data_IF_313746168560
#
_entry.id   IF_313746168560
#
_cell.length_a   1.000
_cell.length_b   1.000
_cell.length_c   1.000
_cell.angle_alpha   90.00
_cell.angle_beta   90.00
_cell.angle_gamma   90.00
#
_symmetry.space_group_name_H-M   'P 1'
#
loop_
_entity.id
_entity.type
_entity.pdbx_description
1 polymer ?
#
# COMPACT_ATOMS: atom_id res chain seq x y z
N UNK A 1 7.65 -19.67 15.36
CA UNK A 1 7.58 -19.26 16.34
C UNK A 1 7.32 -17.64 16.36
N UNK A 2 6.29 -17.59 16.62
CA UNK A 2 5.66 -16.26 15.82
C UNK A 2 5.94 -14.99 17.39
N UNK A 3 6.70 -14.25 17.43
CA UNK A 3 7.19 -13.16 18.45
C UNK A 3 5.60 -12.34 18.89
N UNK A 4 4.60 -12.90 19.59
CA UNK A 4 3.84 -12.16 19.74
C UNK A 4 4.16 -10.75 21.06
N UNK A 5 4.36 -9.85 19.72
CA UNK A 5 4.53 -8.41 20.90
C UNK A 5 3.51 -7.91 21.21
N UNK A 6 3.21 -8.17 22.89
CA UNK A 6 1.92 -7.38 23.24
C UNK A 6 2.12 -5.95 23.45
N UNK A 7 2.11 -5.58 22.54
CA UNK A 7 1.56 -3.84 22.41
C UNK A 7 0.41 -3.32 23.67
N UNK A 8 0.69 -2.84 24.33
CA UNK A 8 -0.45 -2.46 25.26
C UNK A 8 -0.38 -1.35 24.47
N UNK A 9 -1.84 -0.47 24.03
CA UNK A 9 -1.82 0.84 23.96
C UNK A 9 -1.21 1.59 25.14
N UNK A 10 -0.08 2.49 24.58
CA UNK A 10 0.25 4.21 24.83
C UNK A 10 -0.89 4.36 25.60
N UNK A 11 -2.21 4.46 25.10
CA UNK A 11 -2.82 5.64 26.43
C UNK A 11 -3.57 4.58 27.64
N UNK A 12 -2.94 3.98 28.01
CA UNK A 12 -4.01 3.23 29.20
C UNK A 12 -2.09 3.04 30.17
N UNK A 13 -1.49 3.40 30.06
CA UNK A 13 -0.06 3.23 30.94
C UNK A 13 -0.30 4.71 32.23
N UNK A 14 -0.42 4.22 33.35
CA UNK A 14 -0.45 5.76 34.48
C UNK A 14 0.56 6.18 34.43
N UNK A 15 0.41 7.30 35.19
CA UNK A 15 1.06 8.57 34.95
C UNK A 15 2.26 7.98 35.83
N UNK A 16 2.32 7.87 36.93
CA UNK A 16 3.18 7.28 37.98
C UNK A 16 4.52 6.21 37.65
N UNK A 17 3.74 5.59 36.64
CA UNK A 17 5.37 4.54 35.58
C UNK A 17 5.08 4.80 34.36
N UNK A 18 4.67 6.07 33.93
CA UNK A 18 4.96 6.44 32.28
C UNK A 18 6.17 6.39 32.31
N UNK A 19 7.07 7.35 32.63
CA UNK A 19 8.17 7.46 32.66
C UNK A 19 9.42 5.95 32.80
N UNK A 20 9.39 5.78 33.54
CA UNK A 20 10.22 4.16 33.56
C UNK A 20 9.37 3.30 32.68
N UNK A 21 8.24 3.61 31.99
CA UNK A 21 7.72 2.75 30.75
C UNK A 21 8.62 2.87 29.60
N UNK A 22 8.74 4.32 29.45
CA UNK A 22 9.31 4.88 28.12
C UNK A 22 10.74 4.41 28.14
N UNK A 23 11.39 4.60 29.42
CA UNK A 23 12.37 4.15 29.49
C UNK A 23 12.74 2.26 29.10
N UNK A 24 12.08 1.78 29.37
CA UNK A 24 12.25 0.24 29.01
C UNK A 24 11.81 -0.26 27.83
N UNK A 25 11.10 0.65 27.21
CA UNK A 25 10.44 0.75 25.43
C UNK A 25 11.69 1.12 24.69
N UNK A 26 12.39 2.25 25.14
CA UNK A 26 13.63 2.86 24.70
C UNK A 26 14.49 1.83 24.58
N UNK A 27 15.05 1.15 26.03
CA UNK A 27 15.71 -0.01 25.73
C UNK A 27 15.70 -1.00 25.19
N UNK A 28 14.29 -1.68 25.58
CA UNK A 28 13.86 -2.56 24.14
C UNK A 28 13.83 -2.62 22.67
N UNK A 29 13.85 -1.45 22.27
CA UNK A 29 14.19 -0.57 21.10
C UNK A 29 15.72 -0.62 20.62
N UNK A 30 16.72 0.03 21.46
CA UNK A 30 17.83 -0.06 21.40
C UNK A 30 18.35 -1.38 21.36
N UNK A 31 18.02 -2.55 22.33
CA UNK A 31 18.61 -3.81 21.97
C UNK A 31 18.34 -4.68 20.82
N UNK A 32 16.86 -4.59 20.25
CA UNK A 32 16.43 -4.26 19.10
C UNK A 32 16.92 -4.35 18.13
N UNK A 33 17.89 -3.26 17.91
CA UNK A 33 18.38 -2.34 16.83
C UNK A 33 19.67 -3.21 16.85
N UNK A 34 20.52 -3.84 17.95
CA UNK A 34 21.89 -4.41 18.00
C UNK A 34 21.61 -5.53 17.50
N UNK A 35 20.26 -6.33 17.67
CA UNK A 35 20.17 -7.42 16.87
C UNK A 35 19.73 -7.75 15.35
N UNK A 36 19.50 -6.56 15.24
CA UNK A 36 19.20 -6.01 13.67
C UNK A 36 20.66 -5.90 13.02
N UNK A 37 21.22 -7.34 12.63
CA UNK A 37 22.00 -7.20 11.44
C UNK A 37 21.54 -6.17 10.20
N UNK A 38 22.03 -4.78 9.75
CA UNK A 38 21.84 -4.11 8.79
C UNK A 38 22.16 -4.74 7.20
N UNK A 39 22.21 -5.86 7.62
CA UNK A 39 22.48 -6.87 6.00
C UNK A 39 23.34 -6.06 5.19
N UNK A 40 24.15 -6.29 4.28
CA UNK A 40 24.91 -5.74 3.31
C UNK A 40 23.92 -4.67 2.36
N UNK A 41 24.52 -3.65 2.86
CA UNK A 41 23.78 -2.12 2.62
C UNK A 41 23.12 -2.48 0.99
N UNK A 42 22.11 -2.80 1.04
CA UNK A 42 21.38 -2.73 -0.22
C UNK A 42 21.69 -1.43 -0.94
N UNK A 43 22.13 -1.87 -2.11
CA UNK A 43 22.29 -1.10 -3.61
C UNK A 43 21.55 1.01 -2.76
N UNK A 44 22.63 1.76 -2.77
CA UNK A 44 22.35 2.89 -2.62
C UNK A 44 21.22 3.17 -3.78
N UNK A 45 19.90 3.66 -2.24
CA UNK A 45 18.52 3.95 -2.97
C UNK A 45 19.40 5.37 -3.80
N UNK A 46 18.87 5.49 -5.08
CA UNK A 46 18.60 6.12 -5.80
C UNK A 46 18.11 8.00 -5.17
N UNK A 47 19.37 8.80 -4.96
CA UNK A 47 19.20 10.03 -4.25
C UNK A 47 18.10 10.44 -5.49
N UNK A 48 16.82 10.89 -4.56
CA UNK A 48 16.09 11.83 -5.66
C UNK A 48 16.08 12.96 -5.56
N UNK A 49 16.14 14.36 -6.29
CA UNK A 49 15.87 15.76 -5.89
C UNK A 49 14.43 15.78 -5.02
N UNK A 50 14.11 16.67 -4.15
CA UNK A 50 12.63 17.05 -3.18
C UNK A 50 12.12 17.23 -4.47
N UNK A 51 11.81 17.98 -5.62
CA UNK A 51 11.00 18.63 -6.16
C UNK A 51 10.62 17.48 -7.20
N UNK A 52 11.75 16.59 -7.66
CA UNK A 52 11.16 15.25 -8.29
C UNK A 52 10.50 14.26 -7.36
N UNK A 53 10.96 13.81 -6.18
CA UNK A 53 9.87 13.54 -5.46
C UNK A 53 8.02 13.94 -5.10
N UNK A 54 8.31 15.38 -4.89
CA UNK A 54 7.45 15.92 -4.88
C UNK A 54 6.13 15.82 -6.18
N UNK A 55 7.12 15.71 -7.47
CA UNK A 55 6.51 15.88 -8.73
C UNK A 55 5.90 14.07 -8.52
N UNK A 56 6.45 13.42 -8.35
CA UNK A 56 5.64 11.95 -8.14
C UNK A 56 4.67 11.40 -7.73
N UNK A 57 4.66 12.50 -6.44
CA UNK A 57 3.81 12.43 -4.99
C UNK A 57 2.41 12.87 -5.87
N UNK A 58 2.32 14.23 -6.75
CA UNK A 58 1.50 14.42 -7.21
C UNK A 58 0.82 13.54 -8.66
N UNK A 59 1.71 13.18 -9.33
CA UNK A 59 1.07 12.16 -9.74
C UNK A 59 0.75 10.89 -9.70
N UNK A 60 0.89 10.34 -8.68
CA UNK A 60 0.52 9.35 -7.87
C UNK A 60 -0.87 9.73 -7.65
N UNK A 61 -1.78 10.92 -6.87
CA UNK A 61 -2.51 11.53 -6.13
C UNK A 61 -3.20 11.56 -7.78
N UNK A 62 -2.95 12.06 -8.64
CA UNK A 62 -3.67 12.10 -9.86
C UNK A 62 -3.73 10.76 -10.83
N UNK A 63 -2.88 9.92 -10.30
CA UNK A 63 -3.25 9.02 -11.14
C UNK A 63 -4.37 7.52 -10.32
N UNK A 64 -4.54 7.84 -9.21
CA UNK A 64 -5.84 7.25 -8.16
C UNK A 64 -6.83 8.36 -7.73
N UNK A 65 -7.25 9.11 -8.44
CA UNK A 65 -8.25 10.20 -8.18
C UNK A 65 -9.50 9.84 -9.15
N UNK A 66 -9.04 9.01 -10.48
CA UNK A 66 -10.34 7.97 -11.21
C UNK A 66 -9.65 7.36 -11.36
N UNK A 67 -9.89 5.91 -10.68
CA UNK A 67 -9.44 4.51 -11.15
C UNK A 67 -9.73 3.85 -12.68
N UNK A 68 -10.76 4.84 -12.96
CA UNK A 68 -11.56 4.15 -14.35
C UNK A 68 -10.75 4.13 -15.57
N UNK A 69 -9.57 6.01 -15.50
CA UNK A 69 -8.84 6.39 -16.46
C UNK A 69 -7.45 5.81 -16.15
N UNK A 70 -7.19 5.09 -17.69
CA UNK A 70 -5.64 4.88 -18.00
C UNK A 70 -4.72 5.72 -18.36
N UNK A 71 -3.81 5.81 -17.95
CA UNK A 71 -2.76 6.96 -18.03
C UNK A 71 -1.21 6.27 -18.49
N UNK A 72 -1.00 6.55 -20.15
CA UNK A 72 0.52 6.40 -19.85
C UNK A 72 1.79 7.06 -19.36
N UNK A 73 2.51 6.17 -19.50
CA UNK A 73 4.29 6.55 -18.77
C UNK A 73 4.54 7.81 -19.24
N UNK A 74 4.24 8.42 -20.43
CA UNK A 74 4.49 9.11 -21.57
C UNK A 74 3.43 10.35 -20.95
N UNK A 75 2.17 10.70 -20.87
CA UNK A 75 1.46 11.41 -20.38
C UNK A 75 1.53 11.79 -18.94
N UNK A 76 1.75 10.90 -17.88
CA UNK A 76 2.18 11.60 -16.55
C UNK A 76 3.57 11.89 -16.93
N UNK A 77 4.42 11.65 -17.20
CA UNK A 77 6.09 12.33 -17.29
C UNK A 77 5.63 13.23 -18.07
N UNK A 78 4.97 13.86 -19.12
CA UNK A 78 5.05 15.01 -19.68
C UNK A 78 4.08 15.89 -18.60
N UNK A 79 2.80 15.47 -17.82
CA UNK A 79 2.15 16.34 -17.23
C UNK A 79 2.61 16.87 -16.15
N UNK A 80 3.50 16.04 -15.53
CA UNK A 80 4.42 16.78 -14.30
C UNK A 80 5.59 17.30 -14.66
N UNK A 81 6.38 17.46 -15.51
CA UNK A 81 7.46 17.95 -16.54
C UNK A 81 8.77 17.23 -15.78
N UNK A 82 8.53 15.34 -15.37
CA UNK A 82 9.61 15.03 -15.94
C UNK A 82 10.06 13.92 -17.32
N UNK A 83 11.39 13.37 -17.49
CA UNK A 83 11.66 12.44 -18.17
C UNK A 83 10.97 11.16 -18.21
N UNK A 84 10.25 10.56 -18.93
CA UNK A 84 9.92 9.21 -18.52
C UNK A 84 10.64 8.50 -17.81
N UNK A 85 11.64 7.92 -18.25
CA UNK A 85 12.59 7.12 -17.53
C UNK A 85 13.13 7.69 -16.14
N UNK A 86 13.37 9.54 -15.63
CA UNK A 86 13.16 9.74 -14.44
C UNK A 86 12.21 9.70 -13.40
N UNK A 87 11.10 10.05 -13.99
CA UNK A 87 9.20 9.64 -13.69
C UNK A 87 9.49 7.98 -12.98
N UNK A 88 9.66 7.11 -13.82
CA UNK A 88 9.91 5.81 -13.77
C UNK A 88 11.09 5.04 -12.60
N UNK A 89 11.64 5.58 -12.52
CA UNK A 89 13.14 5.15 -11.60
C UNK A 89 12.60 6.14 -10.03
N UNK A 90 12.19 7.35 -10.19
CA UNK A 90 11.67 7.98 -9.39
C UNK A 90 10.75 7.49 -8.59
N UNK A 91 9.26 6.86 -9.46
CA UNK A 91 8.68 6.25 -8.46
C UNK A 91 8.42 5.24 -8.31
N UNK A 92 9.35 4.38 -8.57
CA UNK A 92 9.87 2.85 -7.94
C UNK A 92 10.58 3.18 -6.36
N UNK A 93 11.41 4.31 -6.47
CA UNK A 93 12.10 4.27 -5.83
C UNK A 93 11.34 5.17 -4.27
N UNK A 94 10.39 6.12 -4.57
CA UNK A 94 9.44 6.36 -3.60
C UNK A 94 8.38 5.49 -2.80
N UNK A 95 7.86 4.86 -3.88
CA UNK A 95 6.49 3.55 -3.65
C UNK A 95 7.06 2.24 -3.84
N UNK A 96 8.48 1.57 -4.05
CA UNK A 96 8.86 0.48 -4.19
C UNK A 96 8.31 -0.46 -5.23
N UNK A 97 7.24 0.10 -5.79
CA UNK A 97 6.32 -0.68 -7.57
C UNK A 97 6.73 0.11 -8.30
N UNK A 98 7.17 -0.20 -9.43
CA UNK A 98 6.76 0.63 -10.75
C UNK A 98 5.00 1.36 -10.88
N UNK A 99 4.99 2.48 -11.61
CA UNK A 99 3.73 3.08 -11.76
C UNK A 99 2.54 2.14 -12.38
N UNK A 100 2.36 1.14 -12.82
CA UNK A 100 1.42 0.31 -13.45
C UNK A 100 1.47 -0.85 -12.33
N UNK A 101 2.12 -1.19 -11.61
CA UNK A 101 2.21 -2.43 -10.81
C UNK A 101 1.23 -2.06 -9.45
N UNK A 102 1.86 -0.77 -9.22
CA UNK A 102 1.33 0.14 -8.15
C UNK A 102 -0.33 0.25 -8.18
N UNK A 103 -0.64 1.16 -9.42
CA UNK A 103 -2.06 1.34 -9.88
C UNK A 103 -2.59 0.35 -9.36
N UNK A 104 -2.10 -1.28 -10.18
CA UNK A 104 -2.99 -2.18 -10.12
C UNK A 104 -3.20 -3.36 -8.37
N UNK A 105 -2.02 -2.31 -8.28
CA UNK A 105 -2.05 -3.25 -6.35
C UNK A 105 -2.81 -2.40 -5.91
N UNK A 106 -3.26 -0.89 -6.24
CA UNK A 106 -4.35 -0.16 -5.85
C UNK A 106 -5.57 -0.35 -5.84
N UNK A 107 -6.02 -0.07 -7.19
CA UNK A 107 -7.88 -0.38 -7.67
C UNK A 107 -7.94 -1.84 -6.77
N UNK A 108 -6.99 -3.09 -7.07
CA UNK A 108 -7.85 -4.60 -6.07
C UNK A 108 -7.45 -4.43 -4.56
N UNK A 109 -6.97 -3.55 -4.41
CA UNK A 109 -7.13 -3.10 -2.27
C UNK A 109 -8.29 -2.30 -2.22
N UNK A 110 -8.22 -0.97 -3.33
CA UNK A 110 -9.87 0.05 -3.22
C UNK A 110 -11.08 -1.26 -3.70
N UNK A 111 -11.22 -2.32 -4.53
CA UNK A 111 -11.79 -3.44 -4.71
C UNK A 111 -12.30 -4.19 -3.71
N UNK A 112 -10.63 -4.58 -2.91
CA UNK A 112 -11.31 -5.85 -1.54
C UNK A 112 -12.09 -4.65 -0.41
N UNK A 113 -11.76 -3.88 -0.44
CA UNK A 113 -12.58 -2.42 0.72
C UNK A 113 -13.91 -2.37 0.27
N UNK A 114 -14.47 -2.04 -1.00
CA UNK A 114 -15.70 -2.47 -1.54
C UNK A 114 -16.62 -3.25 -1.40
N UNK A 115 -15.93 -4.85 -1.58
CA UNK A 115 -16.02 -6.33 -1.48
C UNK A 115 -16.44 -6.14 0.22
N UNK A 116 -16.19 -5.41 1.28
CA UNK A 116 -16.43 -5.51 2.47
C UNK A 116 -17.42 -4.55 3.14
N UNK A 117 -17.43 -3.37 2.28
CA UNK A 117 -18.19 -2.55 2.78
C UNK A 117 -19.20 -2.32 2.24
N UNK A 118 -19.72 -2.96 1.02
CA UNK A 118 -20.50 -2.32 0.54
C UNK A 118 -21.29 -4.16 -0.35
N UNK A 119 -22.66 -4.30 -0.76
CA UNK A 119 -23.26 -5.18 -1.28
C UNK A 119 -23.59 -5.18 -2.90
N UNK A 120 -22.91 -3.89 -3.30
CA UNK A 120 -22.18 -3.88 -5.04
C UNK A 120 -22.41 -5.22 -5.58
N UNK A 121 -22.78 -5.64 -6.61
CA UNK A 121 -22.51 -6.44 -7.39
C UNK A 121 -20.58 -6.92 -7.74
N UNK A 122 -20.11 -8.13 -7.89
CA UNK A 122 -18.77 -7.97 -8.37
C UNK A 122 -18.41 -7.29 -9.53
N UNK A 123 -19.47 -7.59 -10.45
CA UNK A 123 -18.77 -6.66 -11.70
C UNK A 123 -19.18 -5.58 -11.72
N UNK A 124 -20.06 -4.67 -10.69
CA UNK A 124 -20.06 -3.31 -10.89
C UNK A 124 -19.14 -2.82 -10.36
N UNK A 125 -18.56 -3.91 -9.21
CA UNK A 125 -17.00 -3.48 -8.19
C UNK A 125 -15.88 -2.97 -9.20
N UNK A 126 -15.88 -4.32 -10.21
CA UNK A 126 -15.36 -4.21 -11.38
C UNK A 126 -14.77 -3.16 -12.15
N UNK A 127 -16.02 -2.44 -12.45
CA UNK A 127 -16.10 -1.26 -13.33
C UNK A 127 -15.30 0.00 -12.46
N UNK A 128 -16.19 -0.05 -11.25
CA UNK A 128 -15.51 1.09 -10.47
C UNK A 128 -14.12 1.40 -10.12
N UNK A 129 -13.77 -0.02 -10.69
CA UNK A 129 -12.46 0.55 -9.79
C UNK A 129 -11.22 -0.03 -11.58
N UNK A 130 -11.76 0.41 -12.86
CA UNK A 130 -11.35 0.79 -13.72
C UNK A 130 -11.32 -1.00 -14.81
N UNK A 131 -12.03 -1.46 -14.57
CA UNK A 131 -11.94 -3.20 -15.31
C UNK A 131 -12.92 -3.68 -15.55
N UNK A 132 -13.21 -3.39 -17.33
CA UNK A 132 -14.41 -3.55 -18.30
C UNK A 132 -14.62 -5.10 -18.24
N UNK A 133 -13.82 -6.40 -18.16
CA UNK A 133 -13.96 -7.65 -18.01
C UNK A 133 -13.82 -8.27 -16.73
N UNK A 134 -15.30 -8.85 -16.25
CA UNK A 134 -14.70 -9.25 -15.12
C UNK A 134 -13.61 -10.94 -15.00
N UNK A 135 -13.77 -11.49 -15.97
CA UNK A 135 -12.60 -11.88 -16.10
C UNK A 135 -10.92 -11.63 -15.91
N UNK A 136 -10.71 -10.17 -16.47
CA UNK A 136 -9.46 -9.81 -16.13
C UNK A 136 -9.33 -9.57 -14.52
N UNK A 137 -10.79 -8.87 -14.76
CA UNK A 137 -11.06 -7.95 -12.42
C UNK A 137 -10.25 -9.22 -11.87
N UNK A 138 -11.07 -10.83 -12.15
CA UNK A 138 -10.80 -11.63 -11.02
C UNK A 138 -9.65 -12.20 -10.90
N UNK A 139 -9.08 -12.02 -12.09
CA UNK A 139 -7.62 -12.37 -12.53
C UNK A 139 -6.38 -11.63 -11.60
N UNK A 140 -6.47 -10.64 -11.83
CA UNK A 140 -6.27 -9.08 -11.54
C UNK A 140 -6.21 -9.41 -9.41
N UNK A 141 -7.16 -9.27 -9.00
CA UNK A 141 -7.73 -9.67 -7.65
C UNK A 141 -7.26 -11.02 -7.28
N UNK A 142 -7.30 -11.80 -7.68
CA UNK A 142 -6.29 -13.22 -7.10
C UNK A 142 -5.29 -12.82 -7.49
N UNK A 143 -4.79 -12.39 -8.01
CA UNK A 143 -3.34 -12.69 -8.32
C UNK A 143 -2.60 -11.36 -6.93
N UNK A 144 -3.41 -10.15 -6.82
CA UNK A 144 -2.84 -9.23 -5.61
C UNK A 144 -3.40 -9.66 -4.25
N UNK A 145 -4.71 -10.05 -4.23
CA UNK A 145 -5.12 -10.38 -3.29
C UNK A 145 -5.23 -11.45 -1.96
N UNK A 146 -4.83 -12.86 -3.37
CA UNK A 146 -4.47 -14.29 -2.90
C UNK A 146 -5.64 -15.01 -3.16
N UNK A 147 -6.83 -14.34 -3.16
CA UNK A 147 -8.03 -14.98 -3.23
C UNK A 147 -9.15 -14.46 -4.80
N UNK A 148 -10.35 -15.12 -4.64
CA UNK A 148 -10.88 -14.87 -5.85
C UNK A 148 -12.04 -13.87 -5.10
N UNK A 149 -13.09 -12.47 -5.95
CA UNK A 149 -13.55 -11.53 -5.21
C UNK A 149 -14.73 -11.77 -4.29
N UNK A 150 -15.35 -13.41 -4.56
CA UNK A 150 -16.44 -13.94 -4.28
C UNK A 150 -16.00 -14.30 -3.21
N UNK A 151 -15.06 -14.89 -2.94
CA UNK A 151 -14.57 -15.99 -1.90
C UNK A 151 -14.47 -14.51 -1.01
N UNK A 152 -13.32 -13.90 -0.94
CA UNK A 152 -12.78 -12.80 -0.33
C UNK A 152 -14.47 -12.00 0.74
N UNK A 153 -15.22 -11.56 -0.08
CA UNK A 153 -16.71 -11.23 0.31
C UNK A 153 -17.67 -12.03 1.06
N UNK A 154 -17.19 -13.54 0.75
CA UNK A 154 -18.04 -14.60 1.70
C UNK A 154 -17.40 -14.76 3.16
N UNK A 155 -16.15 -13.96 3.12
CA UNK A 155 -15.04 -13.86 4.38
C UNK A 155 -15.79 -13.25 5.46
N UNK A 156 -16.32 -11.59 4.56
CA UNK A 156 -16.79 -11.12 5.57
C UNK A 156 -18.09 -11.75 6.15
N UNK A 157 -19.00 -12.28 5.56
CA UNK A 157 -20.25 -13.01 6.18
C UNK A 157 -20.04 -13.59 7.49
N UNK A 158 -18.64 -13.98 7.46
CA UNK A 158 -18.11 -15.17 8.29
C UNK A 158 -17.30 -13.96 10.20
N UNK A 159 -16.73 -12.79 9.87
CA UNK A 159 -16.69 -11.96 10.98
C UNK A 159 -17.49 -11.24 11.49
N UNK A 160 -18.94 -10.95 10.12
CA UNK A 160 -19.61 -9.74 11.44
C UNK A 160 -20.64 -11.02 12.14
N UNK A 161 -20.40 -12.17 11.91
CA UNK A 161 -21.73 -13.17 13.47
C UNK A 161 -20.77 -13.71 14.07
N UNK A 162 -19.77 -13.24 14.70
CA UNK A 162 -19.28 -13.47 15.48
C UNK A 162 -18.82 -11.71 16.72
#
# INVERSE_FOLDING_TARGET
TGVQTCALPIYSVPDEIRATYFQLKVLELLLFLQVLDPGPVRERRPYFYRAQVEKVKAARDFMVSDLTVEHTIDELADRFDLPPTAFKTCFKGVYGLPPYAYLRTFRMERAAALLRETDLRVADIGLAVGYDSPSKFTAAFKAVIGQTPTVHRRDRARYVRR
#
